data_IF_265812771652
#
_entry.id   IF_265812771652
#
_cell.length_a   1.000
_cell.length_b   1.000
_cell.length_c   1.000
_cell.angle_alpha   90.00
_cell.angle_beta   90.00
_cell.angle_gamma   90.00
#
_symmetry.space_group_name_H-M   'P 1'
#
loop_
_entity.id
_entity.type
_entity.pdbx_description
1 polymer ?
#
# COMPACT_ATOMS: atom_id res chain seq x y z
N UNK A 1 33.48 3.36 -34.44
CA UNK A 1 34.04 5.05 -33.85
C UNK A 1 32.58 5.27 -33.23
N UNK A 2 31.54 4.37 -33.21
CA UNK A 2 30.04 4.47 -32.84
C UNK A 2 29.92 3.70 -30.90
N UNK A 3 31.27 2.88 -30.76
CA UNK A 3 31.20 2.20 -29.63
C UNK A 3 31.86 3.27 -28.34
N UNK A 4 32.64 4.13 -28.72
CA UNK A 4 33.38 4.77 -28.07
C UNK A 4 32.66 6.41 -27.45
N UNK A 5 31.91 6.44 -28.64
CA UNK A 5 30.70 7.90 -28.13
C UNK A 5 29.74 7.02 -27.47
N UNK A 6 28.88 5.56 -27.40
CA UNK A 6 28.17 5.29 -26.81
C UNK A 6 28.29 5.01 -25.06
N UNK A 7 29.80 4.44 -24.96
CA UNK A 7 30.36 4.54 -23.51
C UNK A 7 30.16 5.18 -22.74
N UNK A 8 30.72 6.79 -23.41
CA UNK A 8 30.74 7.39 -23.17
C UNK A 8 29.63 8.04 -22.83
N UNK A 9 28.68 8.69 -23.47
CA UNK A 9 27.23 8.99 -23.16
C UNK A 9 26.44 7.97 -21.68
N UNK A 10 26.71 6.47 -22.09
CA UNK A 10 26.25 5.90 -20.79
C UNK A 10 26.67 6.38 -19.30
N UNK A 11 27.90 6.64 -19.82
CA UNK A 11 28.70 7.02 -17.80
C UNK A 11 28.07 8.39 -18.06
N UNK A 12 27.74 9.57 -18.83
CA UNK A 12 27.66 10.69 -18.63
C UNK A 12 26.02 10.53 -17.67
N UNK A 13 24.97 9.67 -18.35
CA UNK A 13 23.52 9.40 -17.65
C UNK A 13 23.92 8.88 -16.06
N UNK A 14 24.72 8.15 -16.04
CA UNK A 14 25.06 7.37 -14.59
C UNK A 14 25.67 8.50 -13.69
N UNK A 15 26.19 9.60 -14.31
CA UNK A 15 27.10 10.71 -13.71
C UNK A 15 26.22 11.49 -13.00
N UNK A 16 25.02 11.66 -14.01
CA UNK A 16 23.96 13.08 -14.07
C UNK A 16 22.73 12.02 -12.53
N UNK A 17 22.25 10.75 -13.06
CA UNK A 17 21.30 10.11 -11.85
C UNK A 17 22.17 10.25 -10.34
N UNK A 18 23.28 9.90 -10.52
CA UNK A 18 23.47 9.66 -9.26
C UNK A 18 23.69 11.29 -8.72
N UNK A 19 23.93 12.12 -9.52
CA UNK A 19 24.11 13.59 -8.61
C UNK A 19 22.68 13.97 -8.96
N UNK A 20 21.73 13.59 -9.15
CA UNK A 20 20.37 13.87 -8.73
C UNK A 20 19.79 13.63 -7.65
N UNK A 21 20.36 12.08 -7.60
CA UNK A 21 19.78 11.28 -6.60
C UNK A 21 20.80 11.92 -5.02
N UNK A 22 21.83 12.25 -5.54
CA UNK A 22 22.27 12.59 -4.33
C UNK A 22 21.93 14.24 -3.90
N UNK A 23 21.14 14.94 -4.47
CA UNK A 23 20.74 16.33 -4.54
C UNK A 23 19.34 16.28 -3.71
N UNK A 24 18.81 14.99 -3.68
CA UNK A 24 17.38 14.60 -2.37
C UNK A 24 17.83 14.79 -1.54
N UNK A 25 18.90 14.25 -0.68
CA UNK A 25 19.87 13.94 0.20
C UNK A 25 21.07 12.33 -0.04
N UNK A 26 21.58 12.90 1.07
CA UNK A 26 22.43 11.75 1.27
C UNK A 26 22.68 11.67 2.51
N UNK A 27 23.83 9.87 2.49
CA UNK A 27 23.87 9.32 4.05
C UNK A 27 25.40 9.13 3.96
N UNK A 28 26.31 9.61 4.96
CA UNK A 28 27.73 9.03 5.22
C UNK A 28 27.51 7.14 5.25
N UNK A 29 28.43 6.49 5.10
CA UNK A 29 28.36 5.23 5.76
C UNK A 29 29.97 4.51 5.52
N UNK A 30 30.26 4.08 6.24
CA UNK A 30 31.46 3.67 7.08
C UNK A 30 31.69 2.29 6.02
N UNK A 31 32.51 2.02 4.91
CA UNK A 31 32.64 1.11 4.07
C UNK A 31 33.45 -0.17 5.15
N UNK A 32 33.62 -1.35 4.88
CA UNK A 32 34.44 -2.29 5.77
C UNK A 32 36.20 -1.88 5.17
N UNK A 33 36.44 -1.28 4.46
CA UNK A 33 37.94 -0.87 4.26
C UNK A 33 38.10 0.42 5.61
N UNK A 34 36.89 1.01 6.46
CA UNK A 34 37.23 2.21 7.42
C UNK A 34 36.96 3.55 6.43
N UNK A 35 36.78 3.54 4.93
CA UNK A 35 36.58 4.77 4.48
C UNK A 35 34.81 5.15 4.45
N UNK A 36 34.73 6.91 4.92
CA UNK A 36 33.30 7.21 4.70
C UNK A 36 33.12 7.20 3.19
N UNK A 37 31.74 6.77 3.15
CA UNK A 37 31.47 6.80 1.58
C UNK A 37 30.21 7.64 1.59
N UNK A 38 29.96 8.68 0.89
CA UNK A 38 28.61 9.15 0.63
C UNK A 38 27.84 8.28 -0.38
N UNK A 39 26.81 7.68 -0.07
CA UNK A 39 25.66 7.59 -1.02
C UNK A 39 24.55 8.11 -0.81
N UNK A 40 23.69 8.31 -2.05
CA UNK A 40 22.50 8.94 -1.66
C UNK A 40 21.61 8.40 -1.03
N UNK A 41 20.70 8.64 -0.43
CA UNK A 41 19.67 8.31 0.90
C UNK A 41 18.95 7.52 -0.27
N UNK A 42 18.78 6.22 -0.36
CA UNK A 42 17.65 5.48 -0.81
C UNK A 42 16.34 5.49 0.29
N UNK A 43 15.68 6.39 -0.29
CA UNK A 43 13.70 6.61 0.23
C UNK A 43 13.62 4.63 0.30
N UNK A 44 14.06 3.88 1.32
CA UNK A 44 13.34 3.03 1.43
C UNK A 44 12.09 3.30 1.60
N UNK A 45 10.70 2.74 1.21
CA UNK A 45 9.44 2.81 0.86
C UNK A 45 8.78 2.48 2.62
N UNK A 46 8.62 3.39 3.16
CA UNK A 46 8.01 3.18 4.80
C UNK A 46 7.09 1.91 4.30
N UNK A 47 6.62 1.74 3.35
CA UNK A 47 5.61 1.14 3.65
C UNK A 47 6.07 -0.64 3.16
N UNK A 48 6.18 -1.17 4.73
CA UNK A 48 6.26 -2.15 4.97
C UNK A 48 5.00 -3.23 4.64
N UNK A 49 5.64 -4.50 3.59
CA UNK A 49 4.25 -5.22 3.51
C UNK A 49 3.33 -5.70 4.76
N UNK A 50 4.12 -5.72 6.05
CA UNK A 50 3.59 -6.20 6.73
C UNK A 50 2.36 -4.71 7.36
N UNK A 51 2.63 -3.44 7.20
CA UNK A 51 1.35 -2.55 7.07
C UNK A 51 0.57 -2.38 6.51
N UNK A 52 0.66 -2.79 4.85
CA UNK A 52 -0.31 -3.50 3.82
C UNK A 52 -1.29 -4.47 4.56
N UNK A 53 -0.99 -5.57 5.03
CA UNK A 53 -1.34 -6.55 5.78
C UNK A 53 -2.33 -6.01 7.08
N UNK A 54 -1.73 -5.42 7.70
CA UNK A 54 -2.01 -5.37 8.96
C UNK A 54 -3.29 -4.30 8.82
N UNK A 55 -3.18 -2.96 7.64
CA UNK A 55 -4.52 -2.76 6.92
C UNK A 55 -5.21 -3.38 6.50
N UNK A 56 -5.35 -4.34 5.82
CA UNK A 56 -6.15 -5.01 5.16
C UNK A 56 -6.84 -5.94 6.05
N UNK A 57 -6.36 -6.42 6.96
CA UNK A 57 -6.97 -7.01 8.25
C UNK A 57 -7.54 -5.97 8.83
N UNK A 58 -7.45 -5.06 9.32
CA UNK A 58 -8.39 -3.77 10.03
C UNK A 58 -9.62 -3.88 9.04
N UNK A 59 -9.60 -3.61 8.07
CA UNK A 59 -10.52 -3.63 7.01
C UNK A 59 -11.76 -4.45 6.81
N UNK A 60 -11.34 -5.93 6.88
CA UNK A 60 -12.04 -6.96 7.06
C UNK A 60 -12.63 -7.38 8.33
N UNK A 61 -11.83 -6.34 9.45
CA UNK A 61 -12.71 -6.88 10.63
C UNK A 61 -13.74 -5.50 10.84
N UNK A 62 -13.11 -4.49 10.93
CA UNK A 62 -14.27 -3.37 10.40
C UNK A 62 -15.45 -3.59 9.50
N UNK A 63 -15.38 -4.50 8.83
CA UNK A 63 -16.54 -4.86 7.63
C UNK A 63 -17.56 -5.88 8.77
N UNK A 64 -16.73 -7.06 9.15
CA UNK A 64 -17.47 -7.96 10.24
C UNK A 64 -17.92 -7.23 10.68
N UNK A 65 -17.33 -6.64 11.76
CA UNK A 65 -18.12 -5.75 12.59
C UNK A 65 -19.74 -4.96 12.44
N UNK A 66 -19.66 -3.94 11.12
CA UNK A 66 -20.48 -3.11 10.35
C UNK A 66 -21.45 -4.50 10.19
N UNK A 67 -21.45 -5.96 10.03
CA UNK A 67 -22.26 -6.46 9.74
C UNK A 67 -22.74 -7.01 10.62
N UNK A 68 -22.26 -7.71 11.82
CA UNK A 68 -22.43 -7.72 13.03
C UNK A 68 -23.64 -6.59 13.96
N UNK A 69 -23.04 -5.64 13.86
CA UNK A 69 -23.91 -4.43 14.52
C UNK A 69 -25.53 -4.01 13.47
N UNK A 70 -25.39 -3.99 12.32
CA UNK A 70 -26.29 -4.01 11.01
C UNK A 70 -27.24 -4.86 11.07
N UNK A 71 -26.29 -6.14 11.46
CA UNK A 71 -27.46 -7.36 10.76
C UNK A 71 -27.16 -7.82 8.86
N UNK A 72 -27.36 -8.78 8.89
CA UNK A 72 -26.91 -9.38 7.52
C UNK A 72 -27.54 -8.90 6.54
N UNK A 73 -29.39 -9.00 6.30
CA UNK A 73 -29.87 -7.84 5.55
C UNK A 73 -30.12 -6.86 5.51
N UNK A 74 -30.01 -5.87 6.58
CA UNK A 74 -29.60 -4.11 6.71
C UNK A 74 -27.92 -3.99 5.69
N UNK A 75 -27.23 -5.20 5.99
CA UNK A 75 -26.02 -4.82 5.79
C UNK A 75 -26.35 -4.51 3.99
N UNK A 76 -26.96 -5.70 3.56
CA UNK A 76 -26.62 -6.56 2.14
C UNK A 76 -27.63 -4.96 1.54
N UNK A 77 -28.39 -4.59 1.74
CA UNK A 77 -29.81 -3.80 1.40
C UNK A 77 -28.94 -2.26 1.14
N UNK A 78 -27.70 -1.73 2.23
CA UNK A 78 -27.02 -0.53 2.01
C UNK A 78 -25.96 -0.78 0.98
N UNK A 79 -25.39 -1.84 0.74
CA UNK A 79 -24.34 -2.37 -0.35
C UNK A 79 -24.80 -2.01 -1.49
N UNK A 80 -26.18 -2.75 -1.47
CA UNK A 80 -26.97 -2.54 -2.71
C UNK A 80 -27.72 -1.29 -3.37
N UNK A 81 -28.30 -0.64 -2.11
CA UNK A 81 -27.86 1.15 -2.09
C UNK A 81 -26.92 1.88 -3.35
N UNK A 82 -25.46 1.61 -2.40
CA UNK A 82 -24.06 2.17 -2.97
C UNK A 82 -24.17 1.57 -4.54
N UNK A 83 -24.64 0.64 -4.95
CA UNK A 83 -24.39 -0.40 -5.97
C UNK A 83 -25.45 0.68 -7.49
N UNK A 84 -26.54 1.67 -6.73
CA UNK A 84 -26.84 2.40 -7.12
C UNK A 84 -26.73 4.51 -7.30
N UNK A 85 -25.90 4.29 -6.52
CA UNK A 85 -25.56 5.47 -6.89
C UNK A 85 -24.50 6.27 -8.33
N UNK A 86 -23.26 6.68 -7.39
CA UNK A 86 -22.40 7.43 -8.84
C UNK A 86 -21.03 6.27 -8.53
N UNK A 87 -19.98 7.19 -9.84
CA UNK A 87 -18.87 6.23 -9.99
C UNK A 87 -18.19 5.71 -8.88
N UNK A 88 -17.63 6.70 -8.17
CA UNK A 88 -17.15 6.07 -6.46
C UNK A 88 -18.37 5.43 -5.64
N UNK A 89 -19.57 5.40 -6.08
CA UNK A 89 -20.15 4.65 -4.35
C UNK A 89 -20.19 3.46 -5.17
N UNK A 90 -20.28 3.23 -6.41
CA UNK A 90 -20.41 1.86 -7.11
C UNK A 90 -18.76 1.00 -6.97
N UNK A 91 -17.86 2.04 -6.98
CA UNK A 91 -16.53 1.50 -6.33
C UNK A 91 -16.62 1.34 -5.02
N UNK A 92 -16.67 1.61 -4.01
CA UNK A 92 -17.20 1.50 -2.91
C UNK A 92 -18.09 0.27 -2.40
N UNK A 93 -19.49 0.10 -3.38
CA UNK A 93 -20.42 -1.33 -3.29
C UNK A 93 -19.16 -2.36 -3.47
N UNK A 94 -18.63 -2.42 -4.56
CA UNK A 94 -17.51 -3.62 -5.02
C UNK A 94 -16.88 -4.06 -3.91
N UNK A 95 -16.00 -3.24 -3.34
CA UNK A 95 -15.09 -3.66 -2.19
C UNK A 95 -16.28 -4.21 -1.13
N UNK A 96 -16.95 -3.58 -0.67
CA UNK A 96 -17.82 -4.00 0.44
C UNK A 96 -18.79 -5.14 0.03
N UNK A 97 -18.86 -5.97 -1.64
CA UNK A 97 -19.19 -6.80 -1.26
C UNK A 97 -19.38 -8.25 -0.10
N UNK A 98 -20.30 -9.02 0.56
CA UNK A 98 -19.96 -9.83 1.15
C UNK A 98 -19.07 -10.60 0.99
N UNK A 99 -17.86 -10.97 1.79
CA UNK A 99 -17.27 -12.08 1.59
C UNK A 99 -16.83 -13.32 2.86
N UNK A 100 -16.46 -14.28 2.38
CA UNK A 100 -16.17 -15.12 3.59
C UNK A 100 -15.98 -14.81 4.89
N UNK A 101 -15.12 -14.05 5.32
CA UNK A 101 -14.06 -13.90 5.92
C UNK A 101 -14.58 -12.74 6.74
N UNK A 102 -15.44 -11.57 6.54
CA UNK A 102 -16.05 -10.84 7.19
C UNK A 102 -17.60 -11.71 7.72
N UNK A 103 -17.91 -12.14 6.69
CA UNK A 103 -18.76 -13.36 7.56
C UNK A 103 -18.70 -13.98 8.70
N UNK A 104 -17.76 -14.63 8.73
CA UNK A 104 -17.36 -15.53 9.73
C UNK A 104 -17.24 -14.33 11.05
N UNK A 105 -16.39 -13.17 11.29
CA UNK A 105 -16.19 -12.33 11.69
C UNK A 105 -17.42 -11.97 12.33
N UNK A 106 -18.17 -11.63 11.79
CA UNK A 106 -19.49 -10.97 12.17
C UNK A 106 -20.30 -12.18 13.06
N UNK A 107 -20.51 -13.47 12.27
CA UNK A 107 -20.82 -14.43 13.46
C UNK A 107 -20.25 -15.07 14.57
N UNK A 108 -19.21 -14.62 14.05
CA UNK A 108 -18.47 -14.54 16.11
C UNK A 108 -18.53 -13.04 16.74
N UNK A 109 -18.95 -11.74 16.08
CA UNK A 109 -19.04 -10.61 16.78
C UNK A 109 -20.38 -10.77 17.20
N UNK A 110 -21.00 -10.94 16.47
CA UNK A 110 -22.26 -10.71 16.59
C UNK A 110 -23.23 -11.06 17.96
N UNK A 111 -23.11 -12.27 18.72
CA UNK A 111 -23.36 -12.41 20.13
C UNK A 111 -22.92 -11.48 21.54
N UNK A 112 -22.02 -10.97 21.21
CA UNK A 112 -21.34 -10.10 22.07
C UNK A 112 -22.36 -8.61 21.80
N UNK A 113 -22.53 -8.21 20.73
CA UNK A 113 -22.95 -6.83 20.36
C UNK A 113 -24.94 -7.42 20.45
N UNK A 114 -25.47 -8.11 20.98
CA UNK A 114 -26.83 -8.49 21.34
C UNK A 114 -26.88 -8.64 22.27
#
# INVERSE_FOLDING_TARGET
MGEQSNNFYARLERLEQKHEAMSRGYTARVRSDGLIVVSPRRLQSRISGRSVVLFVAAFLLFKGFLMAALGFGSYDFRVDQLRAGSGLEKAGAFVMQRDPVSQFIAEKIGPVLR
#
